data_IF_350325777429
#
_entry.id   IF_350325777429
#
_cell.length_a   1.000
_cell.length_b   1.000
_cell.length_c   1.000
_cell.angle_alpha   90.00
_cell.angle_beta   90.00
_cell.angle_gamma   90.00
#
_symmetry.space_group_name_H-M   'P 1'
#
loop_
_entity.id
_entity.type
_entity.pdbx_description
1 polymer ?
#
# COMPACT_ATOMS: atom_id res chain seq x y z
N UNK A 1 -3.59 15.75 8.17
CA UNK A 1 -2.12 16.85 8.13
C UNK A 1 -1.93 16.53 7.47
N UNK A 2 -1.48 17.10 6.12
CA UNK A 2 -0.29 16.17 5.26
C UNK A 2 0.72 16.81 5.73
N UNK A 3 2.04 16.02 5.84
CA UNK A 3 3.80 16.43 6.04
C UNK A 3 3.90 16.76 4.60
N UNK A 4 4.94 17.55 4.13
CA UNK A 4 5.31 17.90 2.44
C UNK A 4 6.25 16.89 2.61
N UNK A 5 6.62 15.98 0.93
CA UNK A 5 7.34 15.42 1.16
C UNK A 5 8.89 16.70 0.93
N UNK A 6 9.52 15.89 1.61
CA UNK A 6 11.23 16.43 1.30
C UNK A 6 11.80 16.27 -0.03
N UNK A 7 11.96 17.19 -1.08
CA UNK A 7 12.71 17.12 -2.05
C UNK A 7 13.83 15.99 -2.37
N UNK A 8 13.24 15.08 -3.36
CA UNK A 8 14.19 14.22 -3.79
C UNK A 8 15.00 14.73 -4.36
N UNK A 9 16.37 15.12 -4.53
CA UNK A 9 17.65 15.04 -5.69
C UNK A 9 17.92 13.89 -6.42
N UNK A 10 17.45 13.77 -7.34
CA UNK A 10 17.47 13.07 -8.16
C UNK A 10 18.69 13.47 -9.10
N UNK A 11 20.04 12.67 -8.95
CA UNK A 11 21.08 13.28 -9.63
C UNK A 11 20.91 13.12 -11.03
N UNK A 12 21.31 13.95 -12.20
CA UNK A 12 21.56 13.89 -13.67
C UNK A 12 20.96 13.15 -14.48
N UNK A 13 21.70 11.29 -13.92
CA UNK A 13 21.73 9.92 -14.25
C UNK A 13 21.31 9.07 -13.94
N UNK A 14 20.16 9.32 -13.71
CA UNK A 14 19.24 8.58 -13.13
C UNK A 14 17.98 9.10 -13.54
N UNK A 15 17.33 8.21 -13.81
CA UNK A 15 15.70 8.61 -14.29
C UNK A 15 14.96 8.72 -13.04
N UNK A 16 14.34 10.05 -12.71
CA UNK A 16 13.94 10.16 -11.24
C UNK A 16 12.32 9.61 -11.59
N UNK A 17 11.93 8.92 -11.96
CA UNK A 17 10.14 8.50 -11.77
C UNK A 17 10.00 8.80 -10.34
N UNK A 18 9.29 9.47 -10.54
CA UNK A 18 8.11 10.36 -9.50
C UNK A 18 6.47 8.80 -9.17
N UNK A 19 6.28 8.13 -8.20
CA UNK A 19 5.61 8.10 -8.00
C UNK A 19 4.76 8.04 -7.27
N UNK A 20 3.57 8.22 -7.09
CA UNK A 20 2.35 8.69 -6.43
C UNK A 20 1.49 7.73 -5.37
N UNK A 21 1.50 7.26 -4.74
CA UNK A 21 0.19 5.92 -3.89
C UNK A 21 -0.67 6.59 -2.84
N UNK A 22 -1.79 5.85 -2.40
CA UNK A 22 -2.29 6.69 -1.14
C UNK A 22 -1.52 6.25 -0.11
N UNK A 23 -1.24 4.86 0.20
CA UNK A 23 -0.16 4.19 1.24
C UNK A 23 1.55 3.85 0.82
N UNK A 24 2.15 3.66 1.16
CA UNK A 24 3.56 3.55 1.10
C UNK A 24 3.86 2.22 2.34
N UNK A 25 4.03 1.32 2.62
CA UNK A 25 4.10 0.81 3.73
C UNK A 25 5.49 0.50 3.58
N UNK A 26 6.49 0.64 4.65
CA UNK A 26 8.22 -0.38 4.90
C UNK A 26 8.28 -1.66 5.39
N UNK A 27 9.50 -2.04 5.03
CA UNK A 27 9.46 -3.62 5.66
C UNK A 27 9.72 -3.75 7.15
N UNK A 28 9.22 -3.13 7.45
CA UNK A 28 8.70 -3.23 9.41
C UNK A 28 7.19 -2.67 9.79
N UNK A 29 6.74 -2.31 8.65
CA UNK A 29 4.80 -2.59 9.03
C UNK A 29 4.70 -3.75 8.98
N UNK A 30 3.72 -4.52 9.66
CA UNK A 30 2.56 -5.53 10.25
C UNK A 30 1.98 -5.78 10.03
N UNK A 31 1.58 -6.99 9.56
CA UNK A 31 -0.21 -7.63 8.85
C UNK A 31 -1.18 -7.03 9.31
N UNK A 32 -0.84 -6.94 11.05
CA UNK A 32 -2.37 -6.09 12.15
C UNK A 32 -2.23 -4.81 11.41
N UNK A 33 -1.19 -3.78 11.23
CA UNK A 33 -1.80 -2.51 11.13
C UNK A 33 -1.68 -2.40 9.12
N UNK A 34 -1.38 -3.55 8.22
CA UNK A 34 -2.01 -3.34 6.75
C UNK A 34 -3.48 -3.40 6.87
N UNK A 35 -3.80 -4.52 7.74
CA UNK A 35 -5.50 -5.03 7.78
C UNK A 35 -5.94 -4.00 8.31
N UNK A 36 -5.66 -3.18 9.17
CA UNK A 36 -6.54 -2.11 10.45
C UNK A 36 -6.60 -0.98 8.67
N UNK A 37 -5.53 -0.69 8.32
CA UNK A 37 -5.29 0.67 7.52
C UNK A 37 -6.00 0.42 5.72
N UNK A 38 -6.00 -0.92 5.64
CA UNK A 38 -6.23 -0.72 4.39
C UNK A 38 -7.80 -1.86 4.42
N UNK A 39 -7.82 -2.88 5.06
CA UNK A 39 -9.59 -3.66 4.31
C UNK A 39 -10.20 -3.49 5.85
N UNK A 40 -9.88 -3.00 6.67
CA UNK A 40 -10.87 -2.78 7.75
C UNK A 40 -11.83 -2.04 7.51
N UNK A 41 -12.16 -0.77 7.28
CA UNK A 41 -12.97 0.00 6.46
C UNK A 41 -13.75 -0.45 5.40
N UNK A 42 -12.79 -1.10 4.74
CA UNK A 42 -13.69 -1.62 2.79
C UNK A 42 -14.67 -3.00 3.85
N UNK A 43 -14.00 -3.63 4.47
CA UNK A 43 -15.06 -4.70 4.97
C UNK A 43 -16.53 -3.99 5.71
N UNK A 44 -16.19 -2.98 6.45
CA UNK A 44 -17.11 -2.40 6.99
C UNK A 44 -18.46 -1.71 6.07
N UNK A 45 -17.82 -1.33 5.04
CA UNK A 45 -18.43 -0.49 4.11
C UNK A 45 -19.29 -2.53 3.06
N UNK A 46 -18.64 -3.41 3.11
CA UNK A 46 -19.19 -4.76 2.89
C UNK A 46 -20.06 -4.83 3.45
N UNK A 47 -19.74 -5.06 4.76
CA UNK A 47 -21.02 -5.56 6.30
C UNK A 47 -22.67 -4.78 5.79
N UNK A 48 -22.37 -3.19 5.30
CA UNK A 48 -23.28 -2.09 5.14
C UNK A 48 -23.98 -2.59 3.75
N UNK A 49 -23.55 -3.47 2.99
CA UNK A 49 -24.26 -3.47 1.50
C UNK A 49 -23.60 -3.45 0.31
N UNK A 50 -22.55 -3.02 0.90
CA UNK A 50 -21.78 -2.06 -0.52
C UNK A 50 -20.30 -3.61 -1.33
N UNK A 51 -20.67 -3.42 -2.66
CA UNK A 51 -19.51 -4.26 -2.93
C UNK A 51 -17.39 -3.63 -2.93
N UNK A 52 -17.17 -4.98 -2.52
CA UNK A 52 -15.85 -4.37 -2.40
C UNK A 52 -15.15 -5.94 -2.91
N UNK A 53 -13.58 -5.17 -3.55
CA UNK A 53 -12.91 -6.25 -3.92
C UNK A 53 -10.67 -5.47 -3.60
N UNK A 54 -10.61 -6.66 -2.97
CA UNK A 54 -9.30 -6.69 -2.81
C UNK A 54 -8.44 -7.73 -3.79
N UNK A 55 -7.52 -7.18 -4.15
CA UNK A 55 -6.52 -7.99 -4.80
C UNK A 55 -4.74 -7.41 -4.54
N UNK A 56 -3.53 -8.34 -5.19
CA UNK A 56 -2.41 -7.74 -4.95
C UNK A 56 -1.85 -8.33 -6.62
N UNK A 57 -0.97 -7.69 -6.90
CA UNK A 57 -0.13 -7.57 -7.90
C UNK A 57 1.16 -7.49 -7.69
N UNK A 58 1.92 -7.98 -8.35
CA UNK A 58 3.58 -7.79 -8.33
C UNK A 58 4.07 -9.20 -9.08
N UNK A 59 5.51 -9.41 -9.14
CA UNK A 59 6.09 -10.32 -9.79
C UNK A 59 6.54 -11.61 -8.66
N UNK A 60 6.65 -12.86 -8.81
CA UNK A 60 7.08 -13.55 -8.22
C UNK A 60 8.10 -13.40 -6.75
N UNK A 61 7.47 -13.93 -6.19
CA UNK A 61 8.15 -13.43 -4.74
C UNK A 61 8.43 -12.10 -3.87
N UNK A 62 7.24 -11.46 -4.49
CA UNK A 62 7.08 -9.52 -4.03
C UNK A 62 5.99 -9.80 -2.81
N UNK A 63 6.02 -11.29 -2.38
CA UNK A 63 5.23 -10.56 -0.73
C UNK A 63 3.80 -10.89 -1.28
N UNK A 64 3.09 -11.06 -2.05
CA UNK A 64 1.45 -11.08 -2.52
C UNK A 64 0.70 -12.11 -1.51
N UNK A 65 1.24 -13.26 -1.17
CA UNK A 65 1.05 -14.70 -0.85
C UNK A 65 0.68 -14.16 1.04
N UNK A 66 2.22 -13.81 1.34
CA UNK A 66 2.43 -13.25 2.96
C UNK A 66 1.21 -11.90 3.22
N UNK A 67 0.84 -11.26 2.55
CA UNK A 67 0.36 -10.10 1.94
C UNK A 67 -1.60 -10.46 2.53
N UNK A 68 -2.10 -11.12 1.39
CA UNK A 68 -3.44 -11.73 1.75
C UNK A 68 -3.20 -12.75 2.51
N UNK A 69 -2.48 -13.83 2.62
CA UNK A 69 -2.74 -14.82 3.87
C UNK A 69 -1.77 -15.07 5.14
N UNK A 70 -1.14 -14.29 5.19
CA UNK A 70 0.12 -14.32 5.92
C UNK A 70 -0.14 -13.64 7.26
#
# INVERSE_FOLDING_TARGET
MFKPMKDMKCSITDTCNLYRFSNIYGPHTTQAELFQNIVHNMLERYLNGEDALLFSFGTTNSGKTFTIQG
#
